data_IF_458647625683
#
_entry.id   IF_458647625683
#
_cell.length_a   1.000
_cell.length_b   1.000
_cell.length_c   1.000
_cell.angle_alpha   90.00
_cell.angle_beta   90.00
_cell.angle_gamma   90.00
#
_symmetry.space_group_name_H-M   'P 1'
#
loop_
_entity.id
_entity.type
_entity.pdbx_description
1 polymer ?
#
# COMPACT_ATOMS: atom_id res chain seq x y z
N UNK A 1 -19.15 0.17 -11.97
CA UNK A 1 -18.38 -0.81 -10.60
C UNK A 1 -17.53 0.23 -10.56
N UNK A 2 -17.40 1.21 -10.16
CA UNK A 2 -16.45 2.17 -9.72
C UNK A 2 -16.13 2.58 -8.30
N UNK A 3 -17.49 2.09 -7.30
CA UNK A 3 -17.21 1.59 -5.98
C UNK A 3 -15.95 0.17 -5.56
N UNK A 4 -15.84 -0.67 -6.26
CA UNK A 4 -14.92 -1.31 -6.20
C UNK A 4 -13.50 -0.92 -6.29
N UNK A 5 -13.47 -0.50 -7.25
CA UNK A 5 -11.81 -0.07 -7.33
C UNK A 5 -11.61 1.07 -6.29
N UNK A 6 -12.35 1.93 -5.76
CA UNK A 6 -12.57 2.53 -4.85
C UNK A 6 -12.04 2.25 -3.62
N UNK A 7 -12.57 1.18 -3.34
CA UNK A 7 -12.18 0.52 -1.84
C UNK A 7 -11.24 -0.42 -2.16
N UNK A 8 -10.70 -0.94 -3.08
CA UNK A 8 -9.47 -1.80 -3.54
C UNK A 8 -8.03 -0.21 -3.47
N UNK A 9 -8.70 0.89 -3.82
CA UNK A 9 -7.45 1.95 -3.92
C UNK A 9 -7.74 2.42 -1.73
N UNK A 10 -8.53 2.41 -1.07
CA UNK A 10 -8.07 2.46 0.43
C UNK A 10 -8.02 1.51 0.79
N UNK A 11 -7.89 0.67 0.65
CA UNK A 11 -7.49 -0.73 1.39
C UNK A 11 -5.94 -0.84 0.89
N UNK A 12 -5.53 -0.48 -0.03
CA UNK A 12 -3.98 -0.64 -0.86
C UNK A 12 -3.38 0.88 -0.26
N UNK A 13 -3.96 1.96 -0.03
CA UNK A 13 -3.51 3.20 0.83
C UNK A 13 -3.44 2.67 2.40
N UNK A 14 -4.27 2.39 2.95
CA UNK A 14 -4.09 1.82 4.09
C UNK A 14 -3.19 0.74 4.51
N UNK A 15 -3.29 -0.41 3.74
CA UNK A 15 -2.02 -1.46 3.93
C UNK A 15 -1.02 -0.61 3.80
N UNK A 16 -0.37 0.52 2.94
CA UNK A 16 0.83 0.79 2.88
C UNK A 16 0.97 1.68 3.95
N UNK A 17 0.36 2.76 4.76
CA UNK A 17 0.50 3.36 5.39
C UNK A 17 1.14 2.34 6.85
N UNK A 18 0.20 0.84 7.27
CA UNK A 18 0.06 0.38 8.23
C UNK A 18 1.64 -0.54 8.02
N UNK A 19 2.15 -1.24 7.10
CA UNK A 19 3.08 -1.65 6.66
C UNK A 19 4.36 -0.76 6.41
N UNK A 20 4.04 0.64 6.23
CA UNK A 20 4.98 1.50 6.02
C UNK A 20 5.40 2.17 7.64
N UNK A 21 4.59 2.24 8.66
CA UNK A 21 4.45 2.69 10.06
C UNK A 21 5.61 1.48 10.49
N UNK A 22 5.07 0.26 10.36
CA UNK A 22 5.71 -0.77 10.86
C UNK A 22 7.45 -1.22 10.21
N UNK A 23 7.54 -0.92 9.15
CA UNK A 23 8.80 -0.52 8.50
C UNK A 23 9.99 0.77 8.87
N UNK A 24 8.50 1.91 9.25
CA UNK A 24 9.63 2.79 10.49
C UNK A 24 9.75 2.72 11.87
N UNK A 25 9.13 2.00 12.48
CA UNK A 25 9.05 1.50 13.62
C UNK A 25 10.05 0.32 14.03
N UNK A 26 10.43 0.09 13.18
CA UNK A 26 11.02 -1.51 13.35
C UNK A 26 12.50 -1.38 13.81
N UNK A 27 12.60 -1.42 15.21
CA UNK A 27 14.00 -1.39 16.02
C UNK A 27 15.13 -2.13 14.67
N UNK A 28 16.79 -1.30 14.69
CA UNK A 28 17.63 -1.80 13.65
C UNK A 28 18.02 -3.39 14.44
N UNK A 29 17.65 -3.92 15.52
CA UNK A 29 17.90 -5.33 15.61
C UNK A 29 17.19 -6.21 14.87
N UNK A 30 16.08 -6.03 14.40
CA UNK A 30 15.44 -7.24 13.20
C UNK A 30 15.46 -7.03 12.16
N UNK A 31 16.73 -6.39 11.10
CA UNK A 31 16.66 -5.37 9.62
C UNK A 31 15.82 -6.58 8.54
N UNK A 32 15.59 -8.12 9.32
CA UNK A 32 14.85 -9.16 8.32
C UNK A 32 13.17 -8.41 8.61
N UNK A 33 12.58 -8.02 9.68
CA UNK A 33 11.68 -7.35 9.68
C UNK A 33 11.01 -6.27 9.13
N UNK A 34 11.92 -5.31 9.10
CA UNK A 34 12.18 -4.14 8.54
C UNK A 34 12.21 -4.19 7.09
N UNK A 35 12.64 -5.47 6.54
CA UNK A 35 12.74 -5.70 4.65
C UNK A 35 11.52 -6.50 4.32
N UNK A 36 10.83 -6.99 5.48
CA UNK A 36 10.05 -7.41 4.94
C UNK A 36 8.29 -6.53 5.11
N UNK A 37 8.31 -5.42 6.19
CA UNK A 37 8.07 -4.84 6.32
C UNK A 37 8.07 -3.56 5.21
N UNK A 38 9.33 -3.30 4.58
CA UNK A 38 9.17 -2.33 3.29
C UNK A 38 8.78 -3.07 2.28
N UNK A 39 9.13 -4.60 1.70
CA UNK A 39 8.43 -4.97 0.68
C UNK A 39 6.73 -4.93 0.72
N UNK A 40 6.09 -5.18 1.63
CA UNK A 40 4.31 -4.97 1.85
C UNK A 40 3.89 -3.53 1.33
N UNK A 41 5.02 -2.63 1.90
CA UNK A 41 4.72 -1.16 1.64
C UNK A 41 4.80 -0.92 0.18
N UNK A 42 6.28 -1.25 -0.63
CA UNK A 42 6.21 -0.64 -1.40
C UNK A 42 5.02 -2.21 -2.32
N UNK A 43 4.79 -3.35 -2.24
CA UNK A 43 3.68 -3.95 -2.69
C UNK A 43 1.98 -3.03 -2.53
N UNK A 44 1.65 -2.63 -1.43
CA UNK A 44 0.58 -1.41 -0.94
C UNK A 44 0.81 -0.51 -2.28
N UNK A 45 2.03 0.35 -2.34
CA UNK A 45 2.06 1.66 -2.47
C UNK A 45 2.05 1.25 -4.48
N UNK A 46 2.58 0.01 -5.06
CA UNK A 46 2.38 -0.30 -6.22
C UNK A 46 0.86 -0.52 -6.84
N UNK A 47 0.52 -1.50 -5.56
CA UNK A 47 -1.19 -2.03 -6.26
C UNK A 47 -1.85 -0.74 -5.98
N UNK A 48 -2.12 0.36 -4.88
CA UNK A 48 -2.80 1.73 -4.48
C UNK A 48 -2.49 2.91 -5.84
N UNK A 49 -1.34 2.91 -6.20
CA UNK A 49 -1.40 3.70 -7.46
C UNK A 49 -1.85 3.01 -8.57
N UNK A 50 -2.02 2.11 -8.82
CA UNK A 50 -2.39 0.61 -9.86
C UNK A 50 -4.25 1.47 -9.69
N UNK A 51 -4.63 1.08 -8.64
CA UNK A 51 -5.89 1.07 -8.26
C UNK A 51 -6.25 2.62 -8.38
N UNK A 52 -5.82 3.70 -8.24
CA UNK A 52 -6.05 4.74 -8.40
C UNK A 52 -5.89 5.15 -9.92
N UNK A 53 -4.87 4.90 -10.67
CA UNK A 53 -5.07 5.10 -12.35
C UNK A 53 -5.73 4.54 -12.54
N UNK A 54 -6.65 3.31 -12.55
CA UNK A 54 -7.09 2.52 -12.88
C UNK A 54 -9.12 2.88 -12.10
N UNK A 55 -8.91 3.81 -11.09
CA UNK A 55 -10.23 4.66 -11.26
C UNK A 55 -10.40 5.75 -11.74
N UNK A 56 -9.75 6.36 -11.99
CA UNK A 56 -9.18 7.84 -13.11
C UNK A 56 -9.33 7.84 -14.45
N UNK A 57 -8.91 6.94 -14.57
CA UNK A 57 -9.67 6.22 -16.31
C UNK A 57 -10.58 5.62 -16.59
N UNK A 58 -11.40 5.11 -15.28
CA UNK A 58 -12.94 4.73 -15.32
C UNK A 58 -14.11 6.01 -14.91
N UNK A 59 -13.15 7.12 -14.58
CA UNK A 59 -14.14 8.62 -14.25
C UNK A 59 -13.74 9.52 -14.99
N UNK A 60 -13.87 9.75 -16.49
CA UNK A 60 -13.57 10.71 -17.29
C UNK A 60 -14.05 12.39 -16.40
#
# INVERSE_FOLDING_TARGET
MNKLIALICVISWSGFWAFGYLALSASSADARQMTMAALLAAAGFLTGTFAYMALVRRHP
#
